data_IF_866838302195
#
_entry.id   IF_866838302195
#
_cell.length_a   1.000
_cell.length_b   1.000
_cell.length_c   1.000
_cell.angle_alpha   90.00
_cell.angle_beta   90.00
_cell.angle_gamma   90.00
#
_symmetry.space_group_name_H-M   'P 1'
#
loop_
_entity.id
_entity.type
_entity.pdbx_description
1 polymer ?
#
# COMPACT_ATOMS: atom_id res chain seq x y z
N UNK A 1 -7.42 8.20 8.30
CA UNK A 1 -6.47 9.01 7.57
C UNK A 1 -7.39 10.42 6.82
N UNK A 2 -8.27 10.72 6.42
CA UNK A 2 -9.17 11.90 6.13
C UNK A 2 -9.51 12.54 7.36
N UNK A 3 -9.12 12.52 8.74
CA UNK A 3 -9.55 13.12 9.64
C UNK A 3 -8.05 14.21 9.46
N UNK A 4 -6.89 13.91 9.03
CA UNK A 4 -5.89 15.07 9.07
C UNK A 4 -5.58 15.92 8.36
N UNK A 5 -5.54 16.93 8.16
CA UNK A 5 -5.01 17.78 7.60
C UNK A 5 -3.92 18.06 6.28
N UNK A 6 -4.67 17.75 4.89
CA UNK A 6 -3.57 17.78 3.59
C UNK A 6 -2.45 17.70 3.77
N UNK A 7 -1.60 18.90 4.20
CA UNK A 7 -0.47 19.06 4.85
C UNK A 7 0.11 18.36 5.33
N UNK A 8 -0.33 17.56 6.22
CA UNK A 8 0.67 17.05 7.33
C UNK A 8 0.21 15.09 6.68
N UNK A 9 -0.47 15.38 5.97
CA UNK A 9 -0.48 13.67 5.14
C UNK A 9 0.54 13.68 4.29
N UNK A 10 0.38 15.34 3.22
CA UNK A 10 1.83 15.36 2.48
C UNK A 10 2.99 15.43 2.72
N UNK A 11 3.06 15.68 4.10
CA UNK A 11 4.41 16.14 5.08
C UNK A 11 4.92 14.50 5.03
N UNK A 12 4.13 12.97 4.91
CA UNK A 12 4.42 11.78 4.55
C UNK A 12 5.34 11.84 3.80
N UNK A 13 5.44 12.02 2.79
CA UNK A 13 6.05 11.75 1.47
C UNK A 13 7.22 11.36 1.48
N UNK A 14 8.23 12.10 1.81
CA UNK A 14 9.45 12.46 2.09
C UNK A 14 9.92 11.19 3.47
N UNK A 15 9.60 11.23 4.51
CA UNK A 15 9.71 9.69 5.41
C UNK A 15 9.58 8.64 4.60
N UNK A 16 8.64 8.74 3.65
CA UNK A 16 8.09 7.29 2.84
C UNK A 16 8.81 7.02 2.00
N UNK A 17 9.72 7.56 1.74
CA UNK A 17 10.76 7.45 0.43
C UNK A 17 12.39 7.82 0.90
N UNK A 18 12.81 8.32 1.76
CA UNK A 18 13.94 9.02 2.21
C UNK A 18 13.76 7.39 3.36
N UNK A 19 13.02 7.28 4.10
CA UNK A 19 13.40 6.86 5.32
C UNK A 19 14.04 7.53 6.57
N UNK A 20 14.17 8.75 6.24
CA UNK A 20 14.56 10.01 7.11
C UNK A 20 13.33 11.00 7.22
N UNK A 21 13.79 11.88 8.11
CA UNK A 21 13.37 12.92 8.11
C UNK A 21 14.48 14.43 8.96
N UNK A 22 14.52 15.70 7.46
CA UNK A 22 15.01 16.56 8.06
C UNK A 22 14.68 17.64 8.96
N UNK A 23 14.67 18.22 9.88
CA UNK A 23 14.28 19.23 10.39
C UNK A 23 15.48 20.35 10.19
N UNK A 24 15.50 21.33 9.56
CA UNK A 24 15.92 22.92 9.14
C UNK A 24 15.43 23.60 10.35
N UNK A 25 16.30 24.09 10.73
CA UNK A 25 16.26 25.85 11.51
C UNK A 25 16.76 26.75 11.44
N UNK A 26 17.12 28.04 11.71
CA UNK A 26 17.61 29.46 11.27
C UNK A 26 19.19 28.96 11.56
N UNK A 27 19.55 28.34 12.66
CA UNK A 27 21.21 28.17 12.97
C UNK A 27 21.74 26.39 13.01
N UNK A 28 20.58 25.53 12.17
CA UNK A 28 21.02 24.07 12.39
C UNK A 28 19.99 23.12 11.58
N UNK A 29 20.96 21.73 11.38
CA UNK A 29 19.84 21.21 10.46
C UNK A 29 20.41 20.16 11.33
N UNK A 30 18.92 19.12 11.43
CA UNK A 30 19.06 17.31 12.18
C UNK A 30 18.72 16.62 11.50
N UNK A 31 18.99 15.28 11.07
CA UNK A 31 18.33 14.29 10.44
C UNK A 31 17.89 13.60 11.81
N UNK A 32 17.10 12.55 11.03
CA UNK A 32 16.10 11.77 12.13
C UNK A 32 15.93 10.59 11.14
N UNK A 33 16.21 9.22 12.01
CA UNK A 33 15.63 8.14 10.96
C UNK A 33 13.93 7.85 10.99
N UNK A 34 13.50 7.58 10.01
CA UNK A 34 11.95 7.50 9.45
C UNK A 34 11.79 6.21 9.13
N UNK A 35 12.76 5.06 9.32
CA UNK A 35 12.33 3.80 8.62
C UNK A 35 10.80 3.08 9.35
N UNK A 36 9.71 3.67 8.67
CA UNK A 36 8.24 2.52 9.41
C UNK A 36 7.72 2.24 7.94
N UNK A 37 6.90 1.38 8.55
CA UNK A 37 5.84 1.00 7.75
C UNK A 37 4.11 1.59 8.03
N UNK A 38 3.95 2.47 7.22
CA UNK A 38 2.49 3.02 7.25
C UNK A 38 1.21 2.34 6.58
N UNK A 39 0.13 1.85 7.53
CA UNK A 39 -1.08 1.18 7.48
C UNK A 39 -1.69 2.23 7.73
N UNK A 40 -2.49 2.54 6.59
CA UNK A 40 -3.43 4.21 6.87
C UNK A 40 -5.22 3.07 6.49
N UNK A 41 -5.81 3.36 7.09
CA UNK A 41 -7.62 3.57 6.87
C UNK A 41 -8.58 4.60 6.81
N UNK A 42 -9.14 4.36 5.67
CA UNK A 42 -10.35 5.56 5.49
C UNK A 42 -11.23 4.97 5.15
N UNK A 43 -12.42 5.95 5.49
CA UNK A 43 -13.80 5.59 4.38
C UNK A 43 -13.78 6.21 3.36
N UNK A 44 -14.41 5.54 2.64
CA UNK A 44 -15.00 5.90 1.25
C UNK A 44 -15.76 7.47 0.70
N UNK A 45 -16.37 7.80 2.04
CA UNK A 45 -16.93 9.05 1.85
C UNK A 45 -17.21 9.41 3.67
N UNK A 46 -17.37 10.65 4.07
CA UNK A 46 -17.56 11.00 5.33
C UNK A 46 -18.48 10.33 6.29
N UNK A 47 -19.77 9.63 5.18
CA UNK A 47 -20.68 8.90 6.12
C UNK A 47 -20.84 7.32 6.01
N UNK A 48 -19.20 7.08 5.46
CA UNK A 48 -19.13 5.69 5.20
C UNK A 48 -19.86 5.14 4.49
N UNK A 49 -20.23 5.70 3.09
CA UNK A 49 -21.17 4.78 2.27
C UNK A 49 -20.98 5.98 1.11
N UNK A 50 -21.02 5.12 0.21
CA UNK A 50 -20.39 5.97 -1.19
C UNK A 50 -21.48 5.24 -2.48
N UNK A 51 -22.40 4.12 -2.45
CA UNK A 51 -23.27 3.21 -3.46
C UNK A 51 -24.81 3.10 -2.51
N UNK A 52 -25.69 3.07 -2.86
CA UNK A 52 -27.34 2.49 -2.38
C UNK A 52 -27.85 3.78 -1.90
N UNK A 53 -29.11 3.09 -1.61
CA UNK A 53 -30.02 4.19 -0.64
C UNK A 53 -29.94 5.23 0.22
N UNK A 54 -28.43 4.34 0.97
CA UNK A 54 -28.04 5.40 2.02
C UNK A 54 -26.82 5.70 1.59
N UNK A 55 -26.91 6.62 -0.05
CA UNK A 55 -25.67 7.52 -0.30
C UNK A 55 -26.28 8.65 -0.07
N UNK A 56 -26.59 9.30 1.05
CA UNK A 56 -27.47 10.69 1.26
C UNK A 56 -25.94 12.16 1.03
N UNK A 57 -25.27 11.66 0.47
CA UNK A 57 -23.74 12.60 0.17
C UNK A 57 -23.75 13.18 -1.16
N UNK A 58 -23.61 14.23 -1.61
CA UNK A 58 -23.22 14.63 -2.10
C UNK A 58 -21.78 14.77 -3.02
N UNK A 59 -21.85 14.03 -4.45
CA UNK A 59 -20.43 13.47 -4.71
C UNK A 59 -19.61 14.38 -4.72
N UNK A 60 -20.11 16.36 -4.79
CA UNK A 60 -18.90 17.03 -4.26
C UNK A 60 -18.31 17.16 -3.24
N UNK A 61 -19.26 16.68 -2.36
CA UNK A 61 -18.82 16.61 -0.93
C UNK A 61 -17.44 15.49 -0.55
N UNK A 62 -17.88 14.00 -1.16
CA UNK A 62 -17.03 13.30 -1.56
C UNK A 62 -15.77 13.24 -2.03
N UNK A 63 -15.77 13.97 -3.49
CA UNK A 63 -14.77 14.50 -4.30
C UNK A 63 -13.40 15.10 -3.15
N UNK A 64 -14.36 16.34 -2.59
CA UNK A 64 -13.67 17.35 -1.59
C UNK A 64 -13.32 16.26 0.04
N UNK A 65 -14.08 15.19 0.77
CA UNK A 65 -12.90 14.25 1.27
C UNK A 65 -11.96 13.79 1.23
N UNK A 66 -12.14 12.74 -0.36
CA UNK A 66 -11.00 12.03 -0.85
C UNK A 66 -9.82 13.15 -1.35
N UNK A 67 -9.94 14.02 -1.92
CA UNK A 67 -9.11 15.12 -2.56
C UNK A 67 -7.71 15.40 -0.97
N UNK A 68 -8.52 15.43 0.11
CA UNK A 68 -7.62 15.49 1.15
C UNK A 68 -5.85 14.76 0.83
N UNK A 69 -6.45 13.51 0.08
CA UNK A 69 -5.22 12.56 -0.12
C UNK A 69 -4.74 13.07 -1.48
N UNK A 70 -3.17 13.46 -1.70
CA UNK A 70 -3.37 13.47 -2.56
C UNK A 70 -2.30 12.72 -3.73
N UNK A 71 -2.78 12.95 -5.00
CA UNK A 71 -2.18 11.49 -5.82
C UNK A 71 -0.57 11.41 -5.37
N UNK A 72 0.15 12.26 -5.23
CA UNK A 72 1.93 12.24 -4.66
C UNK A 72 1.79 11.54 -3.94
N UNK A 73 1.03 11.73 -2.62
CA UNK A 73 1.07 10.94 -1.23
C UNK A 73 0.18 9.52 -1.65
N UNK A 74 -0.60 9.22 -2.27
CA UNK A 74 -1.25 7.95 -2.89
C UNK A 74 -0.26 6.93 -3.59
N UNK A 75 0.57 7.47 -4.24
CA UNK A 75 1.43 6.82 -5.40
C UNK A 75 2.37 6.51 -4.18
N UNK A 76 2.61 6.67 -3.37
CA UNK A 76 3.80 6.33 -2.08
C UNK A 76 3.33 4.80 -1.39
N UNK A 77 1.56 4.96 -1.19
CA UNK A 77 0.85 3.42 -1.12
C UNK A 77 1.10 2.38 -2.32
N UNK A 78 2.01 1.37 -1.51
CA UNK A 78 2.01 0.16 -2.43
C UNK A 78 0.38 -0.33 -2.44
N UNK A 79 -0.05 -0.91 -1.71
CA UNK A 79 -1.44 -1.23 -1.53
C UNK A 79 -2.63 -0.55 -1.06
N UNK A 80 -3.67 -1.11 -1.80
CA UNK A 80 -5.13 -0.62 -1.50
C UNK A 80 -5.96 -1.89 -1.54
N UNK A 81 -6.47 -1.82 -0.26
CA UNK A 81 -7.60 -3.18 -0.55
C UNK A 81 -9.10 -2.43 0.03
N UNK A 82 -9.84 -2.50 -0.68
CA UNK A 82 -11.16 -1.76 -0.41
C UNK A 82 -11.98 -3.15 0.65
N UNK A 83 -12.12 -2.52 1.44
CA UNK A 83 -13.23 -3.77 2.33
C UNK A 83 -14.32 -3.99 2.59
N UNK A 84 -14.71 -4.58 1.76
CA UNK A 84 -16.54 -4.77 1.47
C UNK A 84 -17.44 -4.48 3.13
N UNK A 85 -18.50 -4.17 2.63
CA UNK A 85 -19.59 -4.38 3.76
C UNK A 85 -20.04 -5.50 4.03
N UNK A 86 -19.92 -5.71 5.43
CA UNK A 86 -20.47 -7.41 5.85
C UNK A 86 -22.15 -7.54 5.19
N UNK A 87 -22.33 -8.91 4.64
CA UNK A 87 -23.76 -9.43 4.65
C UNK A 87 -24.62 -9.09 5.83
N UNK A 88 -25.92 -8.62 5.58
CA UNK A 88 -27.05 -8.22 6.69
C UNK A 88 -26.88 -10.23 7.22
N UNK A 89 -26.63 -10.08 8.65
CA UNK A 89 -27.12 -11.55 9.62
C UNK A 89 -25.58 -11.98 9.63
N UNK A 90 -24.51 -10.91 8.98
CA UNK A 90 -22.74 -11.98 9.52
C UNK A 90 -22.90 -12.04 11.15
N UNK A 91 -23.20 -10.48 11.32
CA UNK A 91 -23.51 -10.63 12.82
C UNK A 91 -23.88 -11.71 14.12
N UNK A 92 -25.16 -11.84 13.07
CA UNK A 92 -26.04 -12.61 14.42
C UNK A 92 -25.75 -14.48 13.72
N UNK A 93 -25.26 -14.58 12.63
CA UNK A 93 -24.88 -15.76 12.55
C UNK A 93 -23.49 -16.51 12.79
N UNK A 94 -23.17 -15.55 13.60
CA UNK A 94 -21.65 -15.76 13.74
C UNK A 94 -20.32 -16.42 12.17
N UNK A 95 -20.97 -15.49 11.31
CA UNK A 95 -19.88 -15.96 10.10
C UNK A 95 -18.35 -16.10 9.97
N UNK A 96 -18.48 -16.80 9.04
CA UNK A 96 -16.94 -17.35 8.96
C UNK A 96 -15.63 -16.37 9.80
N UNK A 97 -15.35 -17.23 10.75
CA UNK A 97 -13.74 -16.55 11.48
C UNK A 97 -12.95 -16.98 10.89
N UNK A 98 -12.03 -15.95 9.59
CA UNK A 98 -11.30 -15.91 8.73
C UNK A 98 -10.46 -16.58 9.63
N UNK A 99 -9.06 -17.14 8.88
CA UNK A 99 -7.78 -17.59 9.33
C UNK A 99 -7.53 -16.75 10.94
N UNK A 100 -6.96 -18.04 11.77
CA UNK A 100 -6.42 -17.53 13.36
C UNK A 100 -5.54 -16.87 13.11
N UNK A 101 -5.00 -15.89 14.35
CA UNK A 101 -3.55 -15.05 13.79
C UNK A 101 -2.44 -16.05 13.83
N UNK A 102 -2.63 -17.38 15.07
CA UNK A 102 -1.30 -18.24 14.82
C UNK A 102 -0.54 -18.56 13.23
N UNK A 103 -2.02 -19.30 12.46
CA UNK A 103 -1.89 -19.39 11.35
C UNK A 103 -1.43 -18.39 10.03
N UNK A 104 -2.00 -17.32 9.91
CA UNK A 104 -1.42 -16.14 9.48
C UNK A 104 0.35 -15.57 9.47
N UNK A 105 0.36 -15.50 11.11
CA UNK A 105 2.01 -15.26 11.51
C UNK A 105 2.96 -16.72 11.06
N UNK A 106 2.22 -17.78 10.87
CA UNK A 106 3.47 -19.00 10.53
C UNK A 106 3.98 -19.30 8.91
N UNK A 107 2.57 -18.76 8.07
CA UNK A 107 3.15 -17.84 6.52
C UNK A 107 3.89 -16.59 6.32
N UNK A 108 3.22 -15.75 7.57
CA UNK A 108 4.28 -14.67 7.49
C UNK A 108 5.92 -14.60 7.71
N UNK A 109 6.19 -15.57 8.63
CA UNK A 109 7.44 -15.85 9.20
C UNK A 109 7.97 -16.79 7.91
N UNK A 110 7.41 -17.57 7.66
CA UNK A 110 8.08 -18.30 6.45
C UNK A 110 8.50 -17.61 5.29
N UNK A 111 7.74 -16.87 4.96
CA UNK A 111 7.85 -15.62 3.71
C UNK A 111 9.06 -14.77 4.28
N UNK A 112 9.08 -14.70 5.61
CA UNK A 112 10.13 -13.50 5.61
C UNK A 112 11.37 -14.68 5.95
N UNK A 113 11.69 -15.78 6.18
CA UNK A 113 12.82 -16.81 6.62
C UNK A 113 13.14 -16.64 4.77
N UNK A 114 11.85 -17.08 3.75
CA UNK A 114 12.72 -16.87 2.16
C UNK A 114 13.28 -15.66 1.78
N UNK A 115 12.76 -14.68 2.10
CA UNK A 115 13.46 -13.30 1.81
C UNK A 115 14.70 -13.30 2.36
N UNK A 116 15.16 -13.70 3.87
CA UNK A 116 15.87 -13.62 4.72
C UNK A 116 17.32 -14.40 4.08
N UNK A 117 16.79 -15.32 3.66
CA UNK A 117 17.71 -16.60 2.58
C UNK A 117 18.44 -16.23 1.49
N UNK A 118 17.24 -15.52 0.70
CA UNK A 118 17.97 -15.16 -0.21
C UNK A 118 18.18 -13.60 -0.51
N UNK A 119 18.19 -13.03 0.37
CA UNK A 119 18.86 -11.41 0.26
C UNK A 119 19.07 -10.65 1.51
N UNK A 120 19.26 -11.78 2.21
CA UNK A 120 19.59 -11.10 3.71
C UNK A 120 18.40 -10.18 4.37
N UNK A 121 16.98 -8.99 3.57
CA UNK A 121 16.48 -8.56 3.81
C UNK A 121 15.06 -8.96 2.99
N UNK A 122 13.97 -8.19 3.52
CA UNK A 122 12.71 -8.02 2.96
C UNK A 122 12.61 -7.16 1.71
N UNK A 123 11.68 -8.05 0.81
CA UNK A 123 11.76 -7.43 0.08
C UNK A 123 10.89 -5.87 -0.34
N UNK A 124 10.56 -4.88 0.54
CA UNK A 124 10.35 -3.61 0.47
C UNK A 124 12.05 -3.03 0.39
N UNK A 125 12.71 -3.62 0.93
CA UNK A 125 14.59 -3.24 1.15
C UNK A 125 15.50 -3.68 -0.03
N UNK A 126 14.73 -4.58 -1.20
CA UNK A 126 15.55 -4.88 -2.80
C UNK A 126 15.85 -3.63 -3.00
N UNK A 127 16.86 -3.01 -3.35
CA UNK A 127 17.20 -2.03 -4.76
C UNK A 127 16.47 -2.98 -6.28
N UNK A 128 16.79 -1.91 -7.03
CA UNK A 128 16.46 -2.05 -8.60
C UNK A 128 16.46 -3.11 -9.40
N UNK A 129 18.71 -3.10 -8.95
CA UNK A 129 19.11 -3.99 -9.74
C UNK A 129 19.04 -5.39 -9.13
N UNK A 130 19.08 -5.11 -7.24
CA UNK A 130 18.29 -6.51 -6.59
C UNK A 130 17.06 -7.29 -7.06
N UNK A 131 15.81 -6.80 -7.66
CA UNK A 131 14.67 -7.02 -7.83
C UNK A 131 15.14 -7.73 -9.51
N UNK A 132 15.85 -7.15 -10.31
CA UNK A 132 15.75 -7.56 -11.40
C UNK A 132 16.35 -9.10 -11.50
N UNK A 133 17.26 -9.18 -10.44
CA UNK A 133 18.13 -10.20 -10.26
C UNK A 133 17.24 -11.53 -9.50
N UNK A 134 16.37 -11.09 -8.71
CA UNK A 134 15.79 -11.84 -7.57
C UNK A 134 14.40 -12.33 -8.08
N UNK A 135 13.74 -11.51 -8.94
CA UNK A 135 12.32 -11.28 -9.13
C UNK A 135 11.98 -11.46 -10.72
N UNK A 136 12.81 -11.39 -11.53
CA UNK A 136 13.17 -11.78 -13.16
C UNK A 136 11.99 -12.62 -13.37
N UNK A 137 11.03 -12.20 -14.44
CA UNK A 137 10.53 -12.50 -15.27
C UNK A 137 10.31 -13.59 -16.31
N UNK A 138 10.07 -14.25 -16.72
CA UNK A 138 9.57 -14.79 -17.83
C UNK A 138 9.29 -14.12 -19.14
N UNK A 139 9.64 -14.23 -20.26
CA UNK A 139 9.43 -13.41 -21.48
C UNK A 139 7.95 -13.41 -21.26
N UNK A 140 7.04 -14.19 -21.59
CA UNK A 140 5.95 -14.05 -22.21
C UNK A 140 5.02 -12.98 -20.50
N UNK A 141 5.59 -13.40 -19.35
CA UNK A 141 5.04 -12.62 -17.86
C UNK A 141 5.44 -11.27 -18.28
N UNK A 142 7.00 -10.98 -18.75
CA UNK A 142 6.81 -9.71 -18.74
C UNK A 142 6.28 -8.60 -19.72
N UNK A 143 5.96 -9.78 -20.92
CA UNK A 143 5.32 -9.06 -22.30
C UNK A 143 3.65 -8.45 -22.21
N UNK A 144 3.12 -9.42 -21.01
CA UNK A 144 1.60 -9.26 -20.56
C UNK A 144 1.97 -8.35 -19.31
N UNK A 145 3.07 -8.35 -18.67
CA UNK A 145 2.86 -7.04 -17.70
C UNK A 145 3.49 -5.63 -17.91
N UNK A 146 3.88 -5.87 -19.27
CA UNK A 146 3.92 -4.16 -20.44
C UNK A 146 2.65 -3.90 -20.91
N UNK A 147 1.67 -4.74 -21.41
CA UNK A 147 0.20 -4.56 -22.09
C UNK A 147 -0.09 -4.31 -21.09
N UNK A 148 -0.28 -4.72 -19.99
CA UNK A 148 -1.41 -4.64 -18.76
C UNK A 148 -1.33 -3.45 -18.23
N UNK A 149 0.53 -2.63 -17.86
CA UNK A 149 0.57 -1.12 -17.91
C UNK A 149 0.00 -0.08 -18.69
N UNK A 150 0.29 -1.02 -20.26
CA UNK A 150 -0.09 0.44 -20.93
C UNK A 150 -1.64 0.54 -21.50
N UNK A 151 -2.26 -0.66 -21.14
CA UNK A 151 -4.04 -0.52 -21.33
C UNK A 151 -4.22 0.25 -20.07
N UNK A 152 -3.48 0.06 -18.66
CA UNK A 152 -4.59 0.68 -17.31
C UNK A 152 -3.82 2.29 -17.20
N UNK A 153 -2.92 2.84 -18.19
CA UNK A 153 -1.77 4.24 -18.01
C UNK A 153 -1.09 3.83 -16.92
N UNK A 154 -0.89 2.80 -16.56
CA UNK A 154 0.53 2.39 -15.35
C UNK A 154 1.64 3.42 -15.33
N UNK A 155 2.55 3.83 -14.63
CA UNK A 155 3.64 4.02 -14.57
C UNK A 155 4.71 3.09 -14.64
N UNK A 156 6.04 3.26 -14.83
CA UNK A 156 6.84 2.11 -14.75
C UNK A 156 7.02 2.08 -12.97
N UNK A 157 7.04 3.41 -12.08
CA UNK A 157 6.88 2.85 -10.91
C UNK A 157 6.21 1.62 -10.25
N UNK A 158 4.95 1.52 -10.90
CA UNK A 158 3.89 0.51 -11.14
C UNK A 158 4.73 -0.59 -11.07
N UNK A 159 4.94 -0.39 -12.18
CA UNK A 159 5.87 -1.86 -12.87
C UNK A 159 6.87 -2.95 -11.75
N UNK A 160 7.98 -1.79 -10.94
CA UNK A 160 8.30 -2.26 -10.45
C UNK A 160 7.53 -2.29 -8.55
N UNK A 161 6.21 -1.78 -8.31
CA UNK A 161 6.30 -2.08 -7.11
C UNK A 161 5.37 -3.65 -7.54
N UNK A 162 5.00 -4.03 -8.73
CA UNK A 162 4.10 -5.15 -9.01
C UNK A 162 5.03 -6.59 -8.90
N UNK A 163 6.07 -6.17 -9.52
CA UNK A 163 7.52 -7.14 -9.36
C UNK A 163 7.92 -7.12 -8.02
N UNK A 164 8.00 -7.03 -7.33
CA UNK A 164 8.25 -6.50 -5.94
C UNK A 164 7.42 -6.91 -4.78
N UNK A 165 6.16 -7.25 -5.06
CA UNK A 165 4.99 -8.27 -4.22
C UNK A 165 4.81 -9.65 -5.87
N UNK A 166 5.24 -9.18 -6.65
CA UNK A 166 4.62 -11.10 -7.29
C UNK A 166 6.20 -11.49 -6.95
N UNK A 167 6.63 -12.31 -5.61
CA UNK A 167 7.27 -13.49 -5.68
C UNK A 167 6.42 -14.61 -6.06
N UNK A 168 6.88 -15.27 -6.99
CA UNK A 168 6.76 -16.42 -7.06
C UNK A 168 6.88 -17.75 -5.68
N UNK A 169 6.06 -17.63 -5.00
CA UNK A 169 6.61 -18.43 -4.08
C UNK A 169 6.32 -19.94 -4.83
N UNK A 170 7.35 -20.28 -5.22
CA UNK A 170 8.27 -21.37 -5.34
C UNK A 170 7.69 -22.57 -3.91
N UNK A 171 6.82 -23.10 -3.94
CA UNK A 171 6.05 -23.79 -2.64
C UNK A 171 5.95 -24.62 -3.51
#
# INVERSE_FOLDING_TARGET
MPEFERKVLDSLREPLESGEIVISRATSKATFPANFQLIGALNPSPTGFYEGAQTRTNPQVILRYLSKLSGPLLDRFDMSIEIPALPKGTLAQGGERGESTPVIKARVNQARTLMDLRAGKVNARLSTRELDKHCALAREDAEFLENALHQLGLSIRAYHRIIRWHEPLQI
#
